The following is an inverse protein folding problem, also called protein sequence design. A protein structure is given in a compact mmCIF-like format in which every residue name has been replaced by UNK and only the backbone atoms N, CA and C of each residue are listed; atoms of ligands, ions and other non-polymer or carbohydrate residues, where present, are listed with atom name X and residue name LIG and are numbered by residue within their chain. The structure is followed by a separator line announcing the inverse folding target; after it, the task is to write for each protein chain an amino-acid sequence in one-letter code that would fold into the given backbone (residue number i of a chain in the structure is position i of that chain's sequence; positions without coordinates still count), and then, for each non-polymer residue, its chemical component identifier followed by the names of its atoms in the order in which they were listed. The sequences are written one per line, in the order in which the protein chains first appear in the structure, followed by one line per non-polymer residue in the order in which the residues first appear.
data_IF_654768643847
#
_entry.id   IF_654768643847
#
_cell.length_a   1.000
_cell.length_b   1.000
_cell.length_c   1.000
_cell.angle_alpha   90.00
_cell.angle_beta   90.00
_cell.angle_gamma   90.00
#
_symmetry.space_group_name_H-M   'P 1'
#
loop_
_entity.id
_entity.type
_entity.pdbx_description
1 polymer ?
#
# COMPACT_ATOMS: atom_id res chain seq x y z
N UNK A 1 -36.70 -6.67 -3.49
CA UNK A 1 -36.46 -6.40 -5.10
C UNK A 1 -36.08 -4.68 -5.54
N UNK A 2 -36.11 -4.16 -4.35
CA UNK A 2 -35.35 -2.88 -4.96
C UNK A 2 -34.06 -2.07 -3.80
N UNK A 3 -33.08 -2.98 -3.46
CA UNK A 3 -31.96 -2.81 -2.47
C UNK A 3 -30.54 -3.63 -2.84
N UNK A 4 -30.87 -4.31 -4.15
CA UNK A 4 -29.53 -4.65 -4.57
C UNK A 4 -29.11 -4.30 -5.89
N UNK A 5 -29.07 -2.82 -6.02
CA UNK A 5 -28.49 -1.92 -6.94
C UNK A 5 -27.02 -2.09 -6.48
N UNK A 6 -26.23 -2.40 -7.25
CA UNK A 6 -25.06 -2.37 -7.37
C UNK A 6 -23.64 -1.65 -6.11
N UNK A 7 -24.20 -2.62 -5.06
CA UNK A 7 -23.12 -2.08 -3.94
C UNK A 7 -21.87 -3.01 -4.24
N UNK A 8 -20.77 -2.80 -4.76
CA UNK A 8 -19.28 -3.55 -5.36
C UNK A 8 -18.90 -4.02 -4.22
N UNK A 9 -18.44 -5.14 -4.28
CA UNK A 9 -18.03 -6.08 -2.82
C UNK A 9 -16.76 -5.34 -2.48
N UNK A 10 -16.50 -5.71 -1.28
CA UNK A 10 -14.87 -5.40 -0.69
C UNK A 10 -13.74 -5.25 -1.33
N UNK A 11 -13.54 -6.73 -1.56
CA UNK A 11 -13.03 -7.11 -2.66
C UNK A 11 -13.15 -6.06 -3.97
N UNK A 12 -13.89 -6.31 -4.82
CA UNK A 12 -13.64 -4.97 -6.04
C UNK A 12 -13.55 -3.75 -5.72
N UNK A 13 -13.56 -3.31 -4.73
CA UNK A 13 -13.93 -2.08 -4.02
C UNK A 13 -11.98 -1.71 -3.54
N UNK A 14 -11.53 -2.50 -2.95
CA UNK A 14 -10.10 -2.70 -3.00
C UNK A 14 -9.41 -2.80 -3.99
N UNK A 15 -9.89 -3.39 -5.13
CA UNK A 15 -8.84 -3.59 -6.11
C UNK A 15 -8.96 -2.49 -6.66
N UNK A 16 -9.93 -1.92 -7.06
CA UNK A 16 -10.41 -0.22 -7.78
C UNK A 16 -9.78 0.62 -7.09
N UNK A 17 -9.23 0.33 -6.17
CA UNK A 17 -8.45 1.50 -5.00
C UNK A 17 -7.28 1.04 -5.21
N UNK A 18 -6.88 0.16 -5.35
CA UNK A 18 -5.35 -0.53 -6.14
C UNK A 18 -4.60 0.10 -7.33
N UNK A 19 -6.01 -0.39 -8.06
CA UNK A 19 -5.93 0.03 -9.62
C UNK A 19 -5.43 1.48 -9.70
N UNK A 20 -5.99 2.39 -9.41
CA UNK A 20 -5.77 4.04 -8.52
C UNK A 20 -4.74 4.56 -8.29
N UNK A 21 -4.01 3.66 -7.49
CA UNK A 21 -2.94 3.69 -7.19
C UNK A 21 -1.85 3.55 -8.38
N UNK A 22 -1.85 2.56 -8.85
CA UNK A 22 -1.20 1.84 -10.62
C UNK A 22 -1.42 2.35 -11.43
N UNK A 23 -2.23 3.70 -11.55
CA UNK A 23 -2.77 4.59 -12.14
C UNK A 23 -1.95 5.92 -11.82
N UNK A 24 -1.13 5.92 -10.92
CA UNK A 24 0.17 6.91 -9.96
C UNK A 24 -1.50 8.16 -9.75
N UNK A 25 -2.38 7.78 -9.43
CA UNK A 25 -3.78 8.69 -9.07
C UNK A 25 -3.93 9.09 -10.26
N UNK A 26 -4.00 9.16 -11.18
CA UNK A 26 -4.85 10.30 -12.28
C UNK A 26 -5.69 9.31 -12.88
N UNK A 27 -6.71 9.88 -14.16
CA UNK A 27 -7.86 8.89 -14.68
C UNK A 27 -6.92 8.05 -15.37
N UNK A 28 -8.00 6.69 -15.71
CA UNK A 28 -7.69 5.84 -16.61
C UNK A 28 -7.60 6.45 -17.69
N UNK A 29 -8.25 7.37 -18.23
CA UNK A 29 -8.49 8.08 -19.66
C UNK A 29 -6.98 8.85 -20.02
N UNK A 30 -6.53 9.35 -18.96
CA UNK A 30 -5.32 9.55 -19.07
C UNK A 30 -4.25 9.03 -18.88
N UNK A 31 -3.71 7.60 -18.37
CA UNK A 31 -2.60 7.25 -18.39
C UNK A 31 -3.06 5.46 -19.67
N UNK A 32 -4.18 6.00 -20.14
CA UNK A 32 -4.43 5.20 -21.48
C UNK A 32 -3.88 6.20 -22.48
N UNK A 33 -3.85 7.20 -22.74
CA UNK A 33 -3.35 8.09 -23.57
C UNK A 33 -1.80 8.29 -23.58
N UNK A 34 -1.20 8.05 -22.41
CA UNK A 34 0.14 8.34 -22.16
C UNK A 34 0.87 6.95 -21.12
N UNK A 35 0.55 5.84 -22.03
CA UNK A 35 1.03 4.44 -20.84
C UNK A 35 2.67 4.59 -20.61
N UNK A 36 2.87 4.67 -19.66
CA UNK A 36 4.21 4.79 -18.92
C UNK A 36 4.55 3.76 -17.77
N UNK A 37 5.75 2.83 -18.55
CA UNK A 37 6.00 2.00 -17.79
C UNK A 37 6.58 1.90 -16.22
N UNK A 38 6.25 1.16 -15.65
CA UNK A 38 6.23 1.33 -14.40
C UNK A 38 6.85 0.45 -13.39
N UNK A 39 8.05 0.46 -12.34
CA UNK A 39 8.51 -0.79 -11.63
C UNK A 39 7.52 -0.56 -10.20
N UNK A 40 6.76 -1.48 -9.57
CA UNK A 40 5.88 -1.56 -8.75
C UNK A 40 7.05 -2.54 -7.99
N UNK A 41 7.44 -1.79 -6.37
CA UNK A 41 8.17 -1.77 -5.00
C UNK A 41 7.43 -2.13 -3.71
N UNK A 42 7.17 -3.46 -3.23
CA UNK A 42 6.12 -3.14 -2.20
C UNK A 42 7.01 -3.87 -1.07
N UNK A 43 6.63 -4.32 0.24
CA UNK A 43 7.07 -4.92 1.11
C UNK A 43 6.39 -5.86 0.96
N UNK A 44 6.55 -6.83 2.07
CA UNK A 44 6.03 -8.56 2.62
C UNK A 44 4.53 -7.68 2.10
N UNK A 45 3.83 -6.54 3.20
CA UNK A 45 2.48 -6.26 3.47
C UNK A 45 2.01 -6.01 2.02
N UNK A 46 2.61 -5.26 1.29
CA UNK A 46 1.96 -4.78 0.16
C UNK A 46 1.81 -5.78 -1.02
N UNK A 47 2.88 -6.88 -0.82
CA UNK A 47 2.63 -8.41 -1.50
C UNK A 47 1.29 -9.17 -1.52
N UNK A 48 0.98 -9.02 -0.09
CA UNK A 48 -0.08 -10.02 0.96
C UNK A 48 -1.27 -9.47 0.27
N UNK A 49 -1.51 -7.84 0.21
CA UNK A 49 -2.62 -7.25 -0.25
C UNK A 49 -2.62 -7.34 -1.84
N UNK A 50 -1.71 -6.71 -2.66
CA UNK A 50 -1.90 -7.43 -3.60
C UNK A 50 -2.13 -8.99 -4.46
N UNK A 51 -1.33 -9.92 -3.96
CA UNK A 51 -1.24 -11.00 -4.65
C UNK A 51 -2.75 -11.67 -4.43
N UNK A 52 -3.80 -11.73 -3.60
CA UNK A 52 -5.14 -12.13 -3.87
C UNK A 52 -5.98 -10.88 -4.64
N UNK A 53 -5.11 -9.84 -5.21
CA UNK A 53 -6.11 -9.23 -6.23
C UNK A 53 -5.91 -8.68 -7.58
N UNK A 54 -4.96 -8.73 -7.87
CA UNK A 54 -4.15 -8.68 -9.08
C UNK A 54 -3.23 -10.04 -9.58
N UNK A 55 -3.50 -10.89 -10.60
CA UNK A 55 -2.77 -11.33 -11.59
C UNK A 55 -1.82 -11.07 -11.67
N UNK A 56 -0.48 -11.85 -12.75
CA UNK A 56 0.61 -10.95 -13.03
C UNK A 56 0.02 -10.42 -14.35
N UNK A 57 -1.03 -10.58 -15.22
CA UNK A 57 -1.43 -10.11 -16.39
C UNK A 57 -2.01 -8.42 -16.04
N UNK A 58 -2.79 -8.75 -15.19
CA UNK A 58 -3.47 -7.53 -14.95
C UNK A 58 -2.69 -6.70 -14.48
N UNK A 59 -1.51 -6.81 -13.56
CA UNK A 59 -0.23 -5.70 -13.22
C UNK A 59 0.41 -5.35 -14.66
N UNK A 60 0.53 -6.50 -16.13
CA UNK A 60 0.93 -5.64 -16.89
C UNK A 60 0.27 -4.93 -17.38
N UNK A 61 -1.46 -5.23 -17.49
CA UNK A 61 -1.90 -4.69 -18.05
C UNK A 61 -1.88 -2.82 -17.39
N UNK A 62 -1.76 -2.83 -16.52
CA UNK A 62 -1.70 -1.66 -15.16
C UNK A 62 -0.45 -1.03 -16.12
N UNK A 63 0.37 -1.58 -16.71
CA UNK A 63 1.59 -0.56 -16.85
C UNK A 63 2.85 -1.08 -16.15
N UNK A 64 2.61 -2.24 -14.80
CA UNK A 64 3.87 -2.69 -14.23
C UNK A 64 4.38 -3.64 -14.65
N UNK A 65 5.52 -3.11 -15.47
CA UNK A 65 6.78 -4.24 -15.75
C UNK A 65 7.26 -5.07 -15.04
N UNK A 66 7.48 -5.05 -13.69
CA UNK A 66 8.74 -5.74 -12.84
C UNK A 66 7.79 -5.02 -11.23
N UNK A 67 8.27 -6.49 -10.63
CA UNK A 67 7.59 -6.20 -9.22
C UNK A 67 8.36 -6.81 -8.16
N UNK A 68 8.88 -5.75 -7.47
CA UNK A 68 10.28 -6.58 -6.32
C UNK A 68 9.59 -6.02 -4.89
N UNK A 69 10.66 -6.72 -3.87
CA UNK A 69 10.07 -6.50 -2.71
C UNK A 69 11.53 -5.27 -2.41
N UNK A 70 11.20 -4.83 -1.81
CA UNK A 70 11.97 -3.53 -1.09
C UNK A 70 13.42 -3.93 -0.73
N UNK A 71 13.16 -5.47 0.35
CA UNK A 71 14.08 -5.89 1.05
C UNK A 71 15.30 -6.28 0.15
N UNK A 72 14.83 -6.76 -0.82
CA UNK A 72 15.83 -6.93 -2.12
C UNK A 72 16.98 -6.48 -3.00
N UNK A 73 17.84 -6.89 -3.46
CA UNK A 73 18.68 -5.94 -4.33
C UNK A 73 17.98 -6.12 -5.03
N UNK A 74 18.26 -4.73 -5.76
CA UNK A 74 17.84 -4.03 -7.11
C UNK A 74 18.48 -3.06 -8.20
N UNK A 75 18.03 -3.07 -9.44
CA UNK A 75 19.49 -2.86 -10.48
C UNK A 75 18.48 -1.34 -10.66
N UNK A 76 19.60 -0.29 -10.95
CA UNK A 76 19.38 1.09 -11.13
C UNK A 76 18.46 0.63 -12.85
N UNK A 77 17.46 0.68 -12.75
CA UNK A 77 16.20 1.99 -14.48
C UNK A 77 15.71 3.00 -14.08
N UNK A 78 17.07 3.91 -14.74
CA UNK A 78 16.82 5.33 -14.21
C UNK A 78 15.93 6.22 -15.34
N UNK A 79 15.38 4.97 -16.52
CA UNK A 79 14.30 5.41 -17.50
C UNK A 79 12.43 5.14 -16.80
N UNK A 80 12.60 4.13 -16.07
CA UNK A 80 11.44 3.79 -15.37
C UNK A 80 10.60 4.89 -14.63
N UNK A 81 9.48 4.77 -13.81
CA UNK A 81 9.13 5.38 -12.50
C UNK A 81 8.85 4.16 -12.00
N UNK A 82 9.06 4.41 -10.51
CA UNK A 82 8.37 3.67 -9.68
C UNK A 82 7.53 3.80 -8.61
N UNK A 83 6.62 2.72 -8.51
CA UNK A 83 5.52 2.95 -7.32
C UNK A 83 6.20 2.29 -6.31
N UNK A 84 5.97 2.68 -5.06
CA UNK A 84 6.31 2.25 -4.11
C UNK A 84 5.00 2.00 -2.70
N UNK A 85 4.27 0.80 -2.83
CA UNK A 85 3.38 0.51 -1.72
C UNK A 85 3.68 -0.08 -0.85
N UNK A 86 3.53 0.24 0.48
CA UNK A 86 4.86 -0.04 1.86
C UNK A 86 3.98 0.45 3.08
N UNK A 87 4.49 -0.38 3.98
CA UNK A 87 4.07 0.08 5.35
C UNK A 87 5.12 1.75 5.74
N UNK A 88 4.73 2.44 6.60
CA UNK A 88 5.52 3.38 6.93
C UNK A 88 6.54 2.93 8.05
N UNK A 89 7.02 2.12 7.90
CA UNK A 89 8.06 1.75 8.69
C UNK A 89 9.64 2.76 8.75
N UNK A 90 10.07 2.44 9.75
CA UNK A 90 11.50 3.24 10.15
C UNK A 90 12.43 2.92 8.81
N UNK A 91 12.55 1.17 8.80
CA UNK A 91 13.54 0.35 7.79
C UNK A 91 13.16 0.46 6.37
N UNK A 92 11.38 0.61 6.30
CA UNK A 92 11.25 1.10 4.94
C UNK A 92 11.53 2.55 4.30
N UNK A 93 11.50 3.11 5.36
CA UNK A 93 11.57 4.99 4.92
C UNK A 93 13.51 4.95 4.79
N UNK A 94 14.01 4.39 5.62
CA UNK A 94 15.56 4.68 4.93
C UNK A 94 15.66 3.79 4.14
N UNK A 95 15.66 2.55 3.27
CA UNK A 95 15.68 1.99 2.09
C UNK A 95 15.03 2.93 1.25
N UNK A 96 14.25 3.54 0.74
CA UNK A 96 13.25 4.14 0.32
C UNK A 96 14.58 5.59 -0.33
N UNK A 97 15.06 6.09 1.02
CA UNK A 97 15.76 7.73 1.31
C UNK A 97 17.46 7.17 0.01
N UNK A 98 17.53 5.83 0.62
CA UNK A 98 19.23 5.25 0.09
C UNK A 98 18.53 4.44 -1.75
N UNK A 99 17.77 3.90 -1.91
CA UNK A 99 17.12 3.87 -3.12
C UNK A 99 16.91 5.07 -4.01
N UNK A 100 16.49 6.67 -3.56
CA UNK A 100 16.47 7.36 -4.51
C UNK A 100 18.04 7.79 -4.33
N UNK A 101 18.84 8.03 -3.42
CA UNK A 101 20.29 8.78 -3.00
C UNK A 101 21.19 7.74 -4.11
N UNK A 102 20.65 6.60 -4.77
CA UNK A 102 21.50 5.85 -5.73
C UNK A 102 20.94 5.94 -6.78
N UNK A 103 19.51 6.77 -7.03
CA UNK A 103 18.81 7.41 -8.61
C UNK A 103 18.42 5.79 -9.29
N UNK A 104 17.84 4.73 -8.29
CA UNK A 104 17.25 3.62 -9.25
C UNK A 104 16.30 3.77 -10.32
N UNK A 105 15.72 5.07 -10.32
CA UNK A 105 14.21 5.29 -10.49
C UNK A 105 14.22 6.71 -11.25
N UNK A 106 13.83 6.91 -12.18
CA UNK A 106 13.36 8.42 -12.60
C UNK A 106 12.96 9.26 -11.62
N UNK A 107 11.55 8.58 -11.72
CA UNK A 107 10.19 9.24 -10.06
C UNK A 107 9.90 7.91 -9.46
N UNK A 108 9.46 8.25 -7.79
CA UNK A 108 9.35 7.85 -6.98
C UNK A 108 7.96 8.60 -6.09
N UNK A 109 6.80 7.56 -7.08
CA UNK A 109 5.27 7.60 -6.02
C UNK A 109 5.32 6.88 -4.57
N UNK A 110 5.36 7.40 -3.77
CA UNK A 110 5.18 6.75 -2.10
C UNK A 110 3.64 6.61 -1.88
N UNK A 111 2.94 5.39 -2.06
CA UNK A 111 1.64 5.10 -1.54
C UNK A 111 2.06 4.06 -0.37
N UNK A 112 1.52 4.76 1.02
CA UNK A 112 1.49 3.85 2.16
C UNK A 112 0.54 3.40 2.89
N UNK A 113 0.80 1.94 3.19
CA UNK A 113 -0.83 0.95 3.25
C UNK A 113 -1.69 1.93 4.62
N UNK A 114 -0.95 2.42 5.23
CA UNK A 114 -1.20 2.97 6.52
C UNK A 114 -0.60 4.07 6.47
N UNK A 115 -1.28 5.51 7.01
CA UNK A 115 -0.98 7.13 7.04
C UNK A 115 0.59 6.75 8.27
N UNK A 116 1.03 8.19 7.59
CA UNK A 116 2.34 8.13 7.63
C UNK A 116 2.56 9.41 8.71
N UNK A 117 3.53 8.85 9.89
CA UNK A 117 3.46 9.76 10.71
C UNK A 117 4.12 11.47 10.15
N UNK A 118 3.89 12.10 10.94
CA UNK A 118 4.56 13.54 10.73
C UNK A 118 5.68 13.78 10.67
N UNK A 119 6.47 12.76 11.99
CA UNK A 119 7.83 12.23 12.36
C UNK A 119 8.63 11.90 11.20
N UNK A 120 7.40 11.03 10.91
CA UNK A 120 8.37 10.06 9.45
C UNK A 120 8.59 10.77 8.25
N UNK A 121 7.75 11.29 8.26
CA UNK A 121 7.43 12.24 7.05
C UNK A 121 8.31 13.44 6.85
N UNK A 122 8.36 13.98 8.20
CA UNK A 122 9.80 15.04 8.34
C UNK A 122 11.02 14.00 8.16
N UNK A 123 11.39 12.98 8.79
CA UNK A 123 12.97 12.16 8.52
C UNK A 123 12.81 12.02 7.26
N UNK A 124 11.81 11.56 6.38
CA UNK A 124 11.98 11.20 5.44
C UNK A 124 12.39 12.58 4.49
N UNK A 125 12.16 13.88 4.17
CA UNK A 125 12.24 14.96 3.96
C UNK A 125 13.32 15.33 4.44
N UNK A 126 14.25 15.56 5.65
CA UNK A 126 15.11 15.95 5.54
C UNK A 126 15.98 14.49 5.25
N UNK A 127 16.25 13.33 4.67
CA UNK A 127 17.20 12.56 4.12
C UNK A 127 17.35 12.99 2.41
N UNK A 128 15.98 13.54 2.20
CA UNK A 128 15.77 13.48 0.62
C UNK A 128 16.37 15.00 0.12
N UNK A 129 16.35 15.86 1.07
CA UNK A 129 17.02 17.26 0.93
C UNK A 129 18.53 17.20 1.36
N UNK A 130 18.95 16.41 2.11
CA UNK A 130 20.54 15.87 2.78
C UNK A 130 21.13 15.38 1.11
N UNK A 131 20.24 14.20 0.42
CA UNK A 131 20.87 14.09 -0.36
C UNK A 131 20.68 14.67 -1.82
N UNK A 132 19.98 15.63 -1.62
CA UNK A 132 19.77 16.16 -3.31
C UNK A 132 18.41 15.85 -4.12
N UNK A 133 18.08 14.79 -3.71
CA UNK A 133 17.18 13.76 -4.59
C UNK A 133 15.69 13.92 -4.23
N UNK A 134 15.26 15.34 -3.36
CA UNK A 134 13.87 15.65 -3.16
C UNK A 134 12.97 15.73 -4.38
N UNK A 135 13.53 16.29 -5.61
CA UNK A 135 13.15 16.45 -6.59
C UNK A 135 12.67 15.49 -7.24
N UNK A 136 13.08 13.90 -7.27
CA UNK A 136 12.47 12.83 -7.54
C UNK A 136 10.98 12.40 -6.99
N UNK A 137 10.86 12.75 -6.07
CA UNK A 137 9.31 12.28 -5.67
C UNK A 137 8.43 13.01 -6.17
N UNK A 138 7.30 12.17 -7.01
CA UNK A 138 6.51 12.61 -7.67
C UNK A 138 5.38 12.61 -6.58
N UNK A 139 4.99 11.91 -6.06
CA UNK A 139 3.45 12.29 -4.99
C UNK A 139 4.11 11.29 -3.62
N UNK A 140 3.39 11.23 -2.95
CA UNK A 140 2.88 11.12 -1.68
C UNK A 140 1.16 10.65 -1.29
N UNK A 141 0.74 9.39 -1.00
CA UNK A 141 -0.33 9.16 -0.39
C UNK A 141 -0.75 7.84 0.33
N UNK A 142 -1.17 8.17 1.37
CA UNK A 142 -2.27 7.44 2.36
C UNK A 142 -3.08 6.35 1.57
N UNK A 143 -2.63 5.33 1.72
CA UNK A 143 -4.20 4.52 0.97
C UNK A 143 -5.23 4.28 1.84
N UNK A 144 -5.24 3.89 3.27
CA UNK A 144 -5.64 3.28 3.89
C UNK A 144 -6.29 2.14 3.91
N UNK A 145 -5.33 0.73 3.46
CA UNK A 145 -5.64 -0.35 2.90
C UNK A 145 -5.07 -1.69 3.60
N UNK A 146 -5.22 -1.34 4.71
CA UNK A 146 -4.17 -2.22 5.53
C UNK A 146 -5.11 -3.48 6.30
N UNK A 147 -5.85 -4.19 5.23
CA UNK A 147 -6.59 -5.37 5.05
C UNK A 147 -6.55 -6.27 3.68
N UNK A 148 -6.54 -7.56 4.01
CA UNK A 148 -6.64 -8.52 2.51
C UNK A 148 -8.03 -8.75 2.28
N UNK A 149 -8.33 -8.39 0.96
CA UNK A 149 -9.86 -9.08 0.96
C UNK A 149 -9.61 -10.37 -0.19
N UNK A 150 -10.42 -11.36 0.51
CA UNK A 150 -10.01 -12.93 0.08
C UNK A 150 -11.29 -13.56 -1.27
N UNK A 151 -12.28 -12.74 -0.74
CA UNK A 151 -13.43 -13.02 -1.58
C UNK A 151 -14.28 -11.57 -2.09
N UNK A 152 -15.64 -11.52 -2.42
CA UNK A 152 -16.36 -10.54 -2.53
C UNK A 152 -16.54 -9.93 -1.48
N UNK A 153 -17.10 -10.82 0.06
CA UNK A 153 -17.77 -10.46 1.01
C UNK A 153 -16.63 -11.21 2.41
N UNK A 154 -15.43 -11.34 1.86
CA UNK A 154 -14.28 -12.09 3.34
C UNK A 154 -12.99 -11.08 2.82
N UNK A 155 -12.60 -10.36 4.15
CA UNK A 155 -11.44 -10.03 4.53
C UNK A 155 -10.93 -10.31 5.55
N UNK A 156 -9.88 -10.31 5.76
CA UNK A 156 -8.75 -10.63 6.79
C UNK A 156 -7.98 -9.56 7.38
N UNK A 157 -8.31 -9.44 9.03
CA UNK A 157 -7.08 -8.13 9.17
C UNK A 157 -6.05 -8.48 9.25
N UNK A 158 -4.73 -7.86 8.92
CA UNK A 158 -3.21 -8.08 8.80
C UNK A 158 -2.94 -8.16 10.30
N UNK A 159 -2.55 -9.28 10.56
CA UNK A 159 -1.39 -9.14 11.52
C UNK A 159 -0.23 -10.00 11.08
N UNK A 160 0.95 -8.68 11.10
CA UNK A 160 2.04 -8.78 10.59
C UNK A 160 2.55 -10.47 11.25
N UNK A 161 2.75 -11.32 11.02
CA UNK A 161 3.54 -12.82 11.30
C UNK A 161 2.07 -13.70 11.45
N UNK A 162 2.21 -14.75 10.52
CA UNK A 162 1.12 -15.67 10.82
C UNK A 162 1.18 -16.54 11.97
N UNK A 163 1.25 -15.87 13.23
CA UNK A 163 1.31 -16.71 14.60
C UNK A 163 0.69 -16.00 15.71
N UNK A 164 0.54 -13.86 15.16
CA UNK A 164 0.34 -13.62 16.43
C UNK A 164 -0.72 -12.90 17.22
N UNK A 165 -1.95 -13.05 16.48
CA UNK A 165 -3.21 -13.43 16.82
C UNK A 165 -4.07 -14.80 16.92
N UNK A 166 -3.54 -15.44 17.26
CA UNK A 166 -4.01 -16.87 17.89
C UNK A 166 -4.98 -16.55 18.75
N UNK A 167 -6.32 -16.99 18.84
CA UNK A 167 -7.87 -16.98 19.93
C UNK A 167 -6.96 -17.00 21.24
N UNK A 168 -6.28 -18.33 21.02
CA UNK A 168 -5.16 -18.21 22.17
C UNK A 168 -4.86 -17.35 22.65
N UNK A 169 -3.88 -16.47 22.16
CA UNK A 169 -3.20 -15.31 22.50
C UNK A 169 -3.66 -14.23 23.02
N UNK A 170 -5.45 -14.02 22.47
CA UNK A 170 -6.06 -12.93 22.53
C UNK A 170 -6.67 -13.42 24.53
N UNK A 171 -6.90 -14.83 24.74
CA UNK A 171 -7.28 -15.37 25.62
C UNK A 171 -5.85 -15.88 26.47
N UNK A 172 -4.77 -15.81 26.31
CA UNK A 172 -3.99 -16.07 26.95
C UNK A 172 -4.33 -15.71 28.84
N UNK A 173 -3.93 -16.01 29.78
CA UNK A 173 -3.97 -15.90 31.18
C UNK A 173 -2.32 -15.24 31.01
N UNK A 174 -1.53 -15.15 30.10
CA UNK A 174 -0.20 -14.41 30.62
C UNK A 174 0.03 -13.11 29.43
N UNK A 175 -1.04 -12.62 28.49
CA UNK A 175 -1.01 -11.67 28.00
C UNK A 175 -1.00 -10.48 28.40
N UNK A 176 0.20 -9.46 28.28
CA UNK A 176 -0.35 -8.33 29.17
C UNK A 176 -1.16 -7.20 28.60
N UNK A 177 -1.55 -6.39 29.62
CA UNK A 177 -2.75 -5.69 29.00
C UNK A 177 -2.03 -4.38 27.57
N UNK A 178 -0.58 -4.21 27.91
CA UNK A 178 -0.36 -3.40 26.32
C UNK A 178 -0.24 -4.31 25.06
N UNK A 179 -0.27 -5.39 25.12
CA UNK A 179 -0.29 -6.51 24.30
C UNK A 179 -1.65 -6.60 23.54
N UNK A 180 -2.74 -6.63 24.54
CA UNK A 180 -3.75 -7.18 24.38
C UNK A 180 -4.41 -5.57 23.39
N UNK A 181 -4.12 -4.01 24.37
CA UNK A 181 -4.09 -3.22 23.81
C UNK A 181 -4.03 -2.44 22.14
N UNK A 182 -2.87 -3.24 22.16
CA UNK A 182 -1.89 -2.80 20.50
C UNK A 182 -2.75 -3.93 19.55
N UNK A 183 -2.91 -4.75 20.28
CA UNK A 183 -3.30 -5.82 18.81
C UNK A 183 -5.00 -5.54 19.05
N UNK A 184 -5.69 -5.08 19.73
CA UNK A 184 -7.04 -4.21 19.73
C UNK A 184 -7.04 -2.89 18.46
N UNK A 185 -5.89 -2.12 18.79
CA UNK A 185 -5.72 -1.31 17.98
C UNK A 185 -5.26 -1.48 16.72
N UNK A 186 -4.59 -2.54 16.41
CA UNK A 186 -4.53 -3.18 14.96
C UNK A 186 -5.89 -3.84 14.08
N UNK A 187 -6.80 -4.06 14.63
CA UNK A 187 -7.51 -4.91 14.38
C UNK A 187 -8.75 -3.38 13.79
N UNK A 188 -8.68 -2.81 15.00
CA UNK A 188 -9.67 -1.45 15.06
C UNK A 188 -8.86 -0.33 13.58
N UNK A 189 -7.60 -0.28 13.48
CA UNK A 189 -7.12 0.28 12.32
C UNK A 189 -7.37 -0.15 10.76
N UNK A 190 -7.38 -1.67 11.05
CA UNK A 190 -8.05 -2.64 9.50
C UNK A 190 -9.21 -2.34 9.49
N UNK A 191 -10.02 -2.29 10.57
CA UNK A 191 -11.47 -1.89 9.86
C UNK A 191 -12.04 -0.64 9.47
N UNK A 192 -11.18 0.17 10.62
CA UNK A 192 -11.35 1.81 9.64
C UNK A 192 -11.02 1.81 8.51
N UNK A 193 -9.86 1.08 8.05
CA UNK A 193 -9.56 0.66 6.65
C UNK A 193 -10.76 0.72 5.61
N UNK A 194 -11.06 -0.44 6.22
CA UNK A 194 -12.27 -1.18 5.33
C UNK A 194 -13.51 -0.27 5.11
N UNK A 195 -13.90 0.77 6.38
CA UNK A 195 -15.04 1.25 6.19
C UNK A 195 -14.99 2.78 5.21
N UNK A 196 -13.30 2.79 5.47
CA UNK A 196 -12.73 4.01 4.60
C UNK A 196 -13.40 3.82 3.12
N UNK A 197 -12.79 2.65 2.72
CA UNK A 197 -12.74 2.16 1.21
C UNK A 197 -14.39 2.38 1.04
N UNK A 198 -15.06 1.56 1.72
CA UNK A 198 -16.68 1.62 1.81
C UNK A 198 -17.30 2.96 1.63
N UNK A 199 -16.55 3.79 2.42
CA UNK A 199 -17.07 5.22 2.97
C UNK A 199 -17.00 6.10 1.36
N UNK A 200 -15.90 6.00 0.78
CA UNK A 200 -15.65 6.60 -0.40
C UNK A 200 -16.53 6.57 -1.87
N UNK A 201 -17.11 5.54 -1.40
CA UNK A 201 -17.90 5.20 -2.70
C UNK A 201 -19.14 5.88 -2.51
N UNK A 202 -19.25 6.80 -1.29
CA UNK A 202 -20.83 7.12 -1.27
C UNK A 202 -20.67 8.87 -1.54
N UNK A 203 -19.04 9.43 -1.36
CA UNK A 203 -19.38 10.73 -1.72
C UNK A 203 -18.87 10.92 -3.10
N UNK A 204 -18.92 9.90 -3.92
CA UNK A 204 -18.56 9.67 -5.20
C UNK A 204 -19.77 10.01 -6.23
N UNK A 205 -20.96 10.03 -5.73
CA UNK A 205 -22.26 9.81 -6.62
C UNK A 205 -22.96 11.16 -5.79
#
# INVERSE_FOLDING_TARGET
DIFMSDSLSIFALQKKSIKKLLYLHESEEETMRNPVWKVLVYDRCGQDIISPLFTVSELRECGVTLHLLIDCEREQIPESTAIYFLHPSESNLLRISMDMKSGLYSKYYLSFISPISRISLEYLANKTVESGCAYLIGKIYDEYLNYISLNEDLFVSRNFNSSQISFEQLNSKSATVEEMNFKISEIVDSLFCVFTTLGRTKNNK
#
